data_IF_094773780589
#
_entry.id   IF_094773780589
#
_cell.length_a   1.000
_cell.length_b   1.000
_cell.length_c   1.000
_cell.angle_alpha   90.00
_cell.angle_beta   90.00
_cell.angle_gamma   90.00
#
_symmetry.space_group_name_H-M   'P 1'
#
loop_
_entity.id
_entity.type
_entity.pdbx_description
1 polymer ?
#
# COMPACT_ATOMS: atom_id res chain seq x y z
N UNK A 1 -3.81 61.84 10.62
CA UNK A 1 -4.03 60.95 9.92
C UNK A 1 -3.79 60.19 10.88
N UNK A 2 -4.93 59.05 10.70
CA UNK A 2 -5.26 57.85 11.87
C UNK A 2 -4.33 57.36 12.58
N UNK A 3 -4.06 57.21 14.11
CA UNK A 3 -3.81 56.06 14.89
C UNK A 3 -4.95 56.12 15.87
N UNK A 4 -5.72 55.06 15.65
CA UNK A 4 -7.39 54.73 16.29
C UNK A 4 -6.83 53.71 17.30
N UNK A 5 -6.83 53.39 18.33
CA UNK A 5 -7.26 52.54 19.56
C UNK A 5 -7.66 51.09 19.25
N UNK A 6 -7.13 49.99 19.74
CA UNK A 6 -7.70 49.69 20.67
C UNK A 6 -7.62 47.77 21.04
N UNK A 7 -7.85 47.36 22.72
CA UNK A 7 -8.57 46.53 23.20
C UNK A 7 -8.13 45.33 22.74
N UNK A 8 -7.36 44.28 23.70
CA UNK A 8 -8.11 43.64 25.13
C UNK A 8 -9.03 42.86 24.64
N UNK A 9 -8.45 41.67 24.60
CA UNK A 9 -9.38 40.34 25.29
C UNK A 9 -8.94 39.29 25.53
N UNK A 10 -8.99 38.96 26.91
CA UNK A 10 -8.42 37.85 27.90
C UNK A 10 -9.73 37.02 28.06
N UNK A 11 -9.56 35.22 28.24
CA UNK A 11 -10.65 34.61 28.31
C UNK A 11 -9.78 33.13 28.69
N UNK A 12 -9.73 33.55 29.97
CA UNK A 12 -9.33 32.45 30.71
C UNK A 12 -10.94 30.79 30.41
N UNK A 13 -9.49 29.75 30.38
CA UNK A 13 -10.83 28.58 30.31
C UNK A 13 -10.21 27.69 31.42
N UNK A 14 -11.27 27.12 32.35
CA UNK A 14 -11.05 26.88 33.72
C UNK A 14 -11.39 25.36 33.12
N UNK A 15 -10.61 24.71 33.67
CA UNK A 15 -10.58 22.58 33.51
C UNK A 15 -11.35 22.28 35.14
N UNK A 16 -12.36 21.12 34.44
CA UNK A 16 -12.87 20.61 35.82
C UNK A 16 -12.53 19.09 35.58
N UNK A 17 -11.74 18.62 36.51
CA UNK A 17 -11.30 17.15 36.60
C UNK A 17 -12.58 16.48 37.07
N UNK A 18 -13.19 15.83 36.07
CA UNK A 18 -14.65 14.64 36.95
C UNK A 18 -13.97 13.01 37.76
N UNK A 19 -13.08 12.64 38.65
CA UNK A 19 -12.80 11.71 38.91
C UNK A 19 -14.19 10.81 39.42
N UNK A 20 -14.24 9.64 38.78
CA UNK A 20 -15.22 8.56 39.02
C UNK A 20 -14.56 7.63 39.75
N UNK A 21 -14.91 7.23 41.06
CA UNK A 21 -14.25 6.02 41.80
C UNK A 21 -15.71 5.23 41.44
N UNK A 22 -15.84 3.70 41.59
CA UNK A 22 -16.44 2.74 41.63
C UNK A 22 -15.79 1.41 41.42
N UNK A 23 -15.44 0.31 42.28
CA UNK A 23 -16.18 -0.46 43.63
C UNK A 23 -16.20 -2.13 43.17
N UNK A 24 -15.97 -2.04 43.74
CA UNK A 24 -15.19 -3.93 43.53
C UNK A 24 -16.93 -4.73 44.30
N UNK A 25 -17.10 -5.73 43.66
CA UNK A 25 -17.18 -6.60 44.18
C UNK A 25 -18.54 -7.82 43.93
N UNK A 26 -18.22 -9.26 43.52
CA UNK A 26 -19.14 -9.89 43.31
C UNK A 26 -19.21 -11.45 42.76
N UNK A 27 -18.62 -12.43 42.90
CA UNK A 27 -18.71 -13.65 42.35
C UNK A 27 -19.75 -14.26 43.38
N UNK A 28 -20.26 -15.67 43.52
CA UNK A 28 -20.49 -16.26 42.87
C UNK A 28 -21.94 -17.08 42.31
N UNK A 29 -22.24 -17.91 40.88
CA UNK A 29 -23.39 -18.81 41.14
C UNK A 29 -23.59 -19.77 40.54
N UNK A 30 -23.65 -20.78 40.85
CA UNK A 30 -24.00 -22.05 39.70
C UNK A 30 -25.48 -22.10 39.72
N UNK A 31 -25.54 -22.59 38.81
CA UNK A 31 -27.45 -23.32 38.55
C UNK A 31 -27.26 -24.07 37.43
N UNK A 32 -27.82 -25.52 37.25
CA UNK A 32 -28.38 -26.08 37.15
C UNK A 32 -29.39 -26.26 35.37
N UNK A 33 -29.10 -27.26 35.15
CA UNK A 33 -29.71 -27.43 33.61
C UNK A 33 -30.79 -27.82 33.84
N UNK A 34 -31.96 -26.80 32.87
CA UNK A 34 -33.46 -27.66 33.06
C UNK A 34 -33.67 -28.32 31.27
N UNK A 35 -33.87 -29.48 31.98
CA UNK A 35 -34.57 -30.54 30.79
C UNK A 35 -36.06 -29.86 30.21
N UNK A 36 -36.30 -29.36 29.37
CA UNK A 36 -37.58 -29.07 28.87
C UNK A 36 -37.84 -30.05 27.99
N UNK A 37 -38.40 -31.10 28.41
CA UNK A 37 -39.52 -31.83 27.57
C UNK A 37 -39.79 -31.08 26.32
N UNK A 38 -39.61 -31.24 25.55
CA UNK A 38 -40.82 -30.75 24.29
C UNK A 38 -41.56 -31.86 23.91
N UNK A 39 -42.62 -31.66 23.92
CA UNK A 39 -44.05 -32.53 23.78
C UNK A 39 -44.11 -33.38 22.03
N UNK A 40 -44.11 -34.46 21.72
CA UNK A 40 -44.34 -34.94 20.51
C UNK A 40 -45.94 -34.59 20.53
N UNK A 41 -46.48 -33.89 19.68
CA UNK A 41 -47.67 -34.11 18.86
C UNK A 41 -47.56 -34.32 17.44
N UNK A 42 -47.97 -35.71 16.56
CA UNK A 42 -47.90 -36.02 15.96
C UNK A 42 -49.19 -35.63 14.88
N UNK A 43 -49.00 -35.16 13.77
CA UNK A 43 -49.65 -34.71 12.91
C UNK A 43 -49.12 -35.49 11.59
N UNK A 44 -49.70 -36.96 11.26
CA UNK A 44 -49.37 -37.09 10.24
C UNK A 44 -50.29 -36.70 8.69
N UNK A 45 -49.61 -35.52 7.72
CA UNK A 45 -49.55 -35.70 6.61
C UNK A 45 -49.02 -36.24 5.81
N UNK A 46 -49.83 -37.20 4.85
CA UNK A 46 -49.28 -37.88 3.82
C UNK A 46 -49.01 -37.15 2.66
N UNK A 47 -48.07 -36.27 2.27
CA UNK A 47 -48.26 -35.70 0.91
C UNK A 47 -47.06 -36.14 0.44
N UNK A 48 -47.30 -37.07 -0.90
CA UNK A 48 -46.80 -38.00 -1.89
C UNK A 48 -46.45 -36.77 -2.85
N UNK A 49 -45.69 -35.94 -2.47
CA UNK A 49 -44.85 -35.01 -3.45
C UNK A 49 -43.77 -34.31 -3.23
N UNK A 50 -42.68 -35.23 -2.64
CA UNK A 50 -41.37 -34.72 -3.08
C UNK A 50 -39.85 -34.84 -1.92
N UNK A 51 -39.85 -36.61 -2.83
CA UNK A 51 -38.15 -36.99 -2.39
C UNK A 51 -36.70 -36.48 -3.61
N UNK A 52 -37.31 -35.64 -4.30
CA UNK A 52 -36.08 -35.32 -5.31
C UNK A 52 -35.57 -34.18 -4.74
N UNK A 53 -35.90 -33.19 -3.72
CA UNK A 53 -35.44 -31.53 -3.65
C UNK A 53 -34.27 -32.23 -2.04
N UNK A 54 -34.66 -33.28 -1.52
CA UNK A 54 -34.24 -33.68 -0.14
C UNK A 54 -32.68 -34.19 -0.62
N UNK A 55 -32.89 -35.05 -1.76
CA UNK A 55 -31.70 -36.16 -2.71
C UNK A 55 -30.96 -35.10 -3.11
N UNK A 56 -31.79 -33.67 -3.57
CA UNK A 56 -30.05 -32.61 -4.26
C UNK A 56 -29.67 -32.42 -3.36
N UNK A 57 -30.23 -31.63 -1.93
CA UNK A 57 -29.72 -31.03 -1.16
C UNK A 57 -28.46 -31.42 -0.42
N UNK A 58 -28.96 -33.52 -0.05
CA UNK A 58 -27.57 -33.94 0.43
C UNK A 58 -26.50 -34.27 -0.86
N UNK A 59 -26.77 -34.43 -1.83
CA UNK A 59 -26.20 -34.41 -2.81
C UNK A 59 -24.89 -33.44 -2.91
N UNK A 60 -25.28 -32.04 -3.23
CA UNK A 60 -24.96 -30.76 -2.72
C UNK A 60 -24.25 -30.64 -1.97
N UNK A 61 -24.79 -30.94 -0.37
CA UNK A 61 -23.88 -31.13 0.67
C UNK A 61 -22.48 -31.83 0.32
N UNK A 62 -22.48 -32.89 0.18
CA UNK A 62 -21.66 -34.04 0.03
C UNK A 62 -20.47 -33.40 -1.29
N UNK A 63 -21.28 -33.40 -2.32
CA UNK A 63 -20.08 -32.46 -3.32
C UNK A 63 -19.11 -31.16 -2.56
N UNK A 64 -19.78 -30.39 -1.38
CA UNK A 64 -19.31 -28.87 -1.12
C UNK A 64 -18.10 -29.50 0.07
N UNK A 65 -18.53 -30.78 0.38
CA UNK A 65 -17.82 -31.33 1.22
C UNK A 65 -16.48 -31.94 0.82
N UNK A 66 -16.40 -32.59 -0.47
CA UNK A 66 -15.35 -33.30 -1.09
C UNK A 66 -14.38 -31.91 -1.31
N UNK A 67 -14.95 -30.76 -2.13
CA UNK A 67 -14.21 -30.03 -2.47
C UNK A 67 -13.15 -29.04 -1.66
N UNK A 68 -14.37 -28.65 -0.04
CA UNK A 68 -13.29 -28.15 0.73
C UNK A 68 -11.95 -29.35 1.58
N UNK A 69 -11.97 -30.83 1.19
CA UNK A 69 -11.07 -31.50 1.70
C UNK A 69 -10.40 -31.21 0.50
N UNK A 70 -10.94 -31.27 -0.75
CA UNK A 70 -9.54 -31.50 -1.59
C UNK A 70 -8.68 -30.14 -1.51
N UNK A 71 -8.72 -29.09 -1.43
CA UNK A 71 -8.48 -27.96 -1.16
C UNK A 71 -7.64 -27.68 0.27
N UNK A 72 -7.60 -28.39 1.16
CA UNK A 72 -7.29 -28.12 2.15
C UNK A 72 -5.73 -29.43 2.08
N UNK A 73 -5.53 -29.65 1.10
CA UNK A 73 -4.94 -31.13 0.85
C UNK A 73 -3.87 -31.24 -0.39
N UNK A 74 -4.68 -30.17 -1.34
CA UNK A 74 -3.71 -29.66 -2.87
C UNK A 74 -2.90 -28.32 -2.36
N UNK A 75 -3.12 -27.17 -1.62
CA UNK A 75 -2.02 -26.14 -1.40
C UNK A 75 -0.92 -26.17 -0.72
N UNK A 76 -0.90 -27.48 0.45
CA UNK A 76 0.42 -27.74 0.60
C UNK A 76 1.45 -28.58 -0.14
N UNK A 77 0.82 -28.32 -1.64
CA UNK A 77 1.34 -28.52 -2.88
C UNK A 77 2.51 -28.22 -3.32
N UNK A 78 4.40 -28.73 -2.88
CA UNK A 78 5.21 -28.09 -3.70
C UNK A 78 5.44 -27.01 -2.84
N UNK A 79 5.55 -26.69 -1.63
CA UNK A 79 6.84 -25.87 -1.52
C UNK A 79 7.79 -26.56 -1.56
N UNK A 80 8.74 -25.79 -2.61
CA UNK A 80 10.11 -26.37 -3.85
C UNK A 80 10.66 -26.63 -2.42
N UNK A 81 11.39 -27.90 -2.43
CA UNK A 81 12.43 -28.39 -1.43
C UNK A 81 13.39 -27.20 -1.42
N UNK A 82 13.91 -27.07 -0.13
CA UNK A 82 14.79 -25.73 -0.13
C UNK A 82 16.02 -26.08 -0.91
N UNK A 83 16.88 -25.51 -2.48
CA UNK A 83 17.57 -25.95 -2.75
C UNK A 83 18.52 -25.79 -1.82
N UNK A 84 19.76 -26.59 -2.09
CA UNK A 84 20.77 -26.61 -0.91
C UNK A 84 22.21 -24.98 -1.21
N UNK A 85 21.39 -24.11 -1.88
CA UNK A 85 22.00 -23.42 -2.33
C UNK A 85 21.18 -22.26 -1.46
N UNK A 86 20.24 -22.06 -1.10
CA UNK A 86 19.40 -21.02 -0.61
C UNK A 86 20.23 -21.23 1.00
N UNK A 87 20.59 -22.37 1.59
CA UNK A 87 21.15 -22.75 2.72
C UNK A 87 22.70 -22.11 2.82
N UNK A 88 23.37 -22.37 2.03
CA UNK A 88 24.23 -21.92 1.80
C UNK A 88 24.58 -20.15 1.61
N UNK A 89 23.67 -19.96 0.83
CA UNK A 89 23.34 -18.09 0.91
C UNK A 89 23.37 -17.76 2.50
N UNK A 90 22.33 -18.36 3.37
CA UNK A 90 21.73 -17.89 4.45
C UNK A 90 23.01 -17.80 5.58
N UNK A 91 23.48 -19.10 5.49
CA UNK A 91 25.15 -19.20 6.28
C UNK A 91 25.70 -18.25 5.97
N UNK A 92 26.23 -17.97 4.84
CA UNK A 92 27.23 -16.62 4.01
C UNK A 92 26.95 -15.93 4.40
N UNK A 93 25.70 -15.26 4.79
CA UNK A 93 25.36 -13.58 5.47
C UNK A 93 25.46 -13.91 7.07
N UNK A 94 25.38 -15.13 7.53
CA UNK A 94 25.70 -14.82 8.74
C UNK A 94 27.46 -14.95 9.19
N UNK A 95 28.18 -15.38 8.45
CA UNK A 95 29.12 -15.91 8.10
C UNK A 95 30.05 -14.30 7.57
N UNK A 96 29.51 -12.73 7.21
CA UNK A 96 29.82 -11.80 6.80
C UNK A 96 31.11 -11.43 7.58
N UNK A 97 30.80 -11.77 8.88
CA UNK A 97 31.82 -11.38 9.94
C UNK A 97 33.24 -11.92 9.69
N UNK A 98 32.98 -13.43 9.48
CA UNK A 98 34.18 -14.44 9.69
C UNK A 98 34.63 -14.33 7.70
N UNK A 99 33.67 -13.74 7.01
CA UNK A 99 34.84 -13.80 5.92
C UNK A 99 35.57 -13.03 5.50
N UNK A 100 35.82 -12.04 6.06
CA UNK A 100 36.74 -10.83 6.32
C UNK A 100 38.44 -11.41 7.04
N UNK A 101 38.52 -11.91 8.30
CA UNK A 101 39.66 -12.54 8.76
C UNK A 101 39.95 -14.00 7.76
N UNK A 102 38.73 -15.01 7.35
CA UNK A 102 38.97 -15.81 6.46
C UNK A 102 40.35 -15.55 5.65
N UNK A 103 39.65 -14.20 5.01
CA UNK A 103 40.58 -13.58 3.73
C UNK A 103 41.98 -13.38 4.15
N UNK A 104 42.07 -12.58 5.04
CA UNK A 104 43.14 -12.45 5.85
C UNK A 104 44.12 -13.45 5.88
N UNK A 105 43.76 -14.57 6.85
CA UNK A 105 44.66 -15.42 7.40
C UNK A 105 44.69 -16.20 5.81
N UNK A 106 44.34 -16.42 5.05
CA UNK A 106 44.50 -16.86 3.52
C UNK A 106 45.47 -16.00 3.02
N UNK A 107 45.83 -15.06 2.95
CA UNK A 107 46.21 -14.11 2.16
C UNK A 107 47.79 -14.57 3.02
N UNK A 108 47.78 -14.42 4.62
CA UNK A 108 49.15 -14.57 4.92
C UNK A 108 49.88 -15.82 5.02
N UNK A 109 48.69 -16.61 4.92
CA UNK A 109 48.94 -18.41 4.77
C UNK A 109 49.91 -18.37 3.50
N UNK A 110 49.23 -17.60 2.61
CA UNK A 110 49.80 -18.32 1.30
C UNK A 110 51.20 -17.50 1.02
N UNK A 111 51.39 -15.97 1.18
CA UNK A 111 52.45 -15.28 1.54
C UNK A 111 53.73 -15.74 2.34
N UNK A 112 53.41 -16.94 3.39
CA UNK A 112 54.47 -17.26 3.94
C UNK A 112 54.76 -18.36 3.36
N UNK A 113 53.83 -19.29 2.52
CA UNK A 113 55.18 -20.28 2.19
C UNK A 113 55.14 -20.31 0.40
N UNK A 114 54.31 -19.14 -0.33
CA UNK A 114 54.82 -19.15 -1.92
C UNK A 114 55.24 -17.78 -1.91
N UNK A 115 55.17 -16.77 -0.84
CA UNK A 115 56.19 -15.47 -1.39
C UNK A 115 55.16 -14.48 -1.35
N UNK A 116 55.51 -13.19 -1.29
CA UNK A 116 54.57 -11.57 -1.26
C UNK A 116 54.10 -11.53 -2.71
N UNK A 117 54.51 -12.33 -3.58
CA UNK A 117 53.98 -12.35 -4.99
C UNK A 117 52.27 -13.33 -5.28
N UNK A 118 52.21 -14.74 -4.41
CA UNK A 118 51.14 -14.87 -3.75
C UNK A 118 50.22 -14.46 -3.45
N UNK A 119 50.55 -13.64 -2.43
CA UNK A 119 49.58 -12.62 -1.07
C UNK A 119 49.07 -11.64 -1.64
N UNK A 120 49.38 -11.13 -2.87
CA UNK A 120 48.57 -9.82 -3.87
C UNK A 120 48.32 -10.70 -4.69
N UNK A 121 48.23 -11.42 -5.33
CA UNK A 121 47.51 -12.58 -6.39
C UNK A 121 46.13 -12.83 -5.44
N UNK A 122 46.46 -12.92 -3.98
CA UNK A 122 45.01 -13.54 -3.84
C UNK A 122 43.91 -12.43 -3.07
N UNK A 123 44.60 -11.10 -2.80
CA UNK A 123 44.26 -10.06 -2.50
C UNK A 123 43.29 -9.04 -3.72
N UNK A 124 44.54 -9.34 -4.62
CA UNK A 124 43.49 -8.99 -5.79
C UNK A 124 42.13 -9.53 -6.49
N UNK A 125 42.35 -10.85 -5.57
CA UNK A 125 41.30 -12.00 -6.64
C UNK A 125 40.18 -11.77 -5.57
N UNK A 126 40.24 -11.62 -3.99
CA UNK A 126 39.18 -11.06 -3.69
C UNK A 126 38.30 -9.85 -3.44
N UNK A 127 39.59 -8.97 -3.45
CA UNK A 127 39.20 -7.21 -4.26
C UNK A 127 38.14 -7.62 -5.20
N UNK A 128 38.66 -8.37 -6.33
CA UNK A 128 37.87 -8.29 -7.68
C UNK A 128 36.41 -8.99 -7.39
N UNK A 129 36.37 -10.05 -6.69
CA UNK A 129 34.90 -11.00 -6.12
C UNK A 129 34.09 -10.08 -5.24
N UNK A 130 34.89 -8.93 -4.92
CA UNK A 130 34.25 -7.81 -3.87
C UNK A 130 33.26 -7.24 -4.84
N UNK A 131 33.99 -6.52 -5.58
CA UNK A 131 33.47 -5.41 -6.64
C UNK A 131 31.94 -6.03 -7.49
N UNK A 132 32.24 -6.92 -8.01
CA UNK A 132 31.46 -8.70 -8.88
C UNK A 132 30.59 -8.34 -8.02
N UNK A 133 30.62 -8.49 -6.80
CA UNK A 133 29.34 -8.85 -5.73
C UNK A 133 28.77 -7.30 -5.23
N UNK A 134 29.26 -6.07 -5.08
CA UNK A 134 28.77 -5.17 -4.92
C UNK A 134 28.12 -4.56 -6.03
N UNK A 135 28.55 -4.98 -6.93
CA UNK A 135 27.53 -4.39 -8.34
C UNK A 135 26.21 -5.31 -8.60
N UNK A 136 26.22 -6.62 -8.19
CA UNK A 136 25.12 -7.36 -8.19
C UNK A 136 24.04 -7.09 -7.29
N UNK A 137 24.81 -6.42 -6.27
CA UNK A 137 23.93 -5.63 -4.66
C UNK A 137 23.14 -4.55 -5.56
N UNK A 138 24.02 -3.72 -6.18
CA UNK A 138 23.47 -2.46 -6.32
C UNK A 138 22.31 -2.81 -7.73
N UNK A 139 22.73 -3.98 -8.42
CA UNK A 139 21.57 -4.23 -9.47
C UNK A 139 20.13 -4.66 -9.21
N UNK A 140 20.07 -5.62 -7.70
CA UNK A 140 19.18 -6.05 -7.47
C UNK A 140 18.51 -4.31 -6.59
N UNK A 141 19.25 -3.68 -6.18
CA UNK A 141 18.50 -2.47 -5.31
C UNK A 141 17.72 -1.88 -6.10
N UNK A 142 18.41 -1.76 -7.26
CA UNK A 142 17.69 -1.12 -8.39
C UNK A 142 16.27 -1.36 -9.28
N UNK A 143 16.48 -3.07 -9.76
CA UNK A 143 15.55 -3.84 -10.28
C UNK A 143 14.20 -3.63 -8.81
N UNK A 144 14.37 -3.85 -7.37
CA UNK A 144 13.13 -3.19 -6.46
C UNK A 144 13.15 -4.45 -5.68
N UNK A 145 13.41 -5.82 -6.43
CA UNK A 145 13.56 -6.77 -5.65
C UNK A 145 15.09 -6.91 -4.46
N UNK A 146 14.17 -6.28 -3.54
CA UNK A 146 14.97 -6.77 -2.29
C UNK A 146 14.77 -7.77 -1.81
N UNK A 147 15.84 -8.20 -1.64
CA UNK A 147 15.55 -9.92 -0.88
C UNK A 147 14.11 -9.68 0.19
N UNK A 148 13.18 -9.90 0.12
CA UNK A 148 12.23 -10.34 0.79
C UNK A 148 12.33 -11.42 1.52
N UNK A 149 12.91 -12.06 2.16
CA UNK A 149 13.01 -13.45 3.14
C UNK A 149 12.19 -14.39 2.56
N UNK A 150 12.43 -15.62 1.95
CA UNK A 150 11.70 -16.72 0.89
C UNK A 150 10.46 -16.58 1.75
N UNK A 151 9.70 -16.98 2.81
CA UNK A 151 9.31 -16.44 3.69
C UNK A 151 7.89 -15.40 3.37
N UNK A 152 8.79 -14.03 3.26
CA UNK A 152 7.96 -12.67 3.14
C UNK A 152 7.51 -12.47 1.81
N UNK A 153 8.62 -13.37 0.87
CA UNK A 153 8.32 -13.24 -0.24
C UNK A 153 6.88 -14.16 -0.78
N UNK A 154 6.95 -15.54 0.60
CA UNK A 154 5.59 -16.06 0.00
C UNK A 154 4.54 -15.27 0.46
N UNK A 155 4.48 -14.68 1.51
CA UNK A 155 3.70 -13.99 2.53
C UNK A 155 3.60 -12.58 1.28
N UNK A 156 4.12 -11.99 0.29
CA UNK A 156 3.88 -11.10 -0.40
C UNK A 156 3.93 -11.91 -1.96
N UNK A 157 3.93 -13.22 -2.35
CA UNK A 157 3.87 -13.68 -3.68
C UNK A 157 2.33 -14.56 -3.37
N UNK A 158 1.68 -14.73 -2.34
CA UNK A 158 0.65 -15.48 -1.87
C UNK A 158 -0.15 -13.60 -1.93
N UNK A 159 -0.62 -13.45 -2.70
CA UNK A 159 -1.65 -12.04 -2.88
C UNK A 159 -2.72 -12.48 -1.83
N UNK A 160 -2.83 -11.41 -0.68
CA UNK A 160 -3.48 -11.24 -0.17
C UNK A 160 -5.44 -12.18 -0.65
N UNK A 161 -6.01 -12.39 -0.37
CA UNK A 161 -7.42 -12.53 -1.67
C UNK A 161 -8.18 -11.67 -1.82
N UNK A 162 -7.95 -10.17 -1.08
CA UNK A 162 -8.40 -8.77 -1.14
C UNK A 162 -7.68 -8.54 -2.84
N UNK A 163 -6.13 -8.78 -2.84
CA UNK A 163 -5.45 -8.30 -3.94
C UNK A 163 -5.70 -8.74 -4.90
N UNK A 164 -6.58 -10.74 -4.78
CA UNK A 164 -6.89 -11.62 -5.84
C UNK A 164 -7.92 -10.52 -6.38
N UNK A 165 -8.70 -10.67 -5.67
CA UNK A 165 -10.24 -10.11 -5.57
C UNK A 165 -10.00 -8.81 -6.30
N UNK A 166 -9.46 -7.84 -6.43
CA UNK A 166 -8.74 -6.64 -6.93
C UNK A 166 -8.25 -6.97 -8.53
N UNK A 167 -7.69 -8.15 -8.85
CA UNK A 167 -6.99 -8.18 -10.37
C UNK A 167 -7.79 -9.09 -10.98
N UNK A 168 -9.23 -9.76 -10.31
CA UNK A 168 -10.10 -10.38 -11.16
C UNK A 168 -11.05 -9.82 -11.40
N UNK A 169 -11.51 -8.66 -10.67
CA UNK A 169 -12.42 -6.87 -10.92
C UNK A 169 -11.58 -6.16 -11.86
N UNK A 170 -10.42 -6.07 -11.91
CA UNK A 170 -10.06 -5.20 -12.64
C UNK A 170 -9.90 -6.23 -14.59
N UNK A 171 -9.70 -7.37 -14.05
CA UNK A 171 -9.75 -8.60 -15.33
C UNK A 171 -10.90 -8.37 -15.94
N UNK A 172 -11.93 -8.43 -15.21
CA UNK A 172 -13.63 -8.62 -15.56
C UNK A 172 -14.03 -7.40 -16.02
N UNK A 173 -13.41 -5.99 -15.46
CA UNK A 173 -13.77 -4.55 -16.41
C UNK A 173 -12.84 -4.80 -17.77
N UNK A 174 -11.67 -5.05 -18.28
CA UNK A 174 -11.25 -5.14 -19.32
C UNK A 174 -11.82 -5.99 -20.27
N UNK A 175 -12.91 -7.36 -19.78
CA UNK A 175 -13.05 -8.67 -20.60
C UNK A 175 -14.36 -7.99 -20.93
N UNK A 176 -15.15 -6.95 -20.39
CA UNK A 176 -16.21 -6.22 -20.56
C UNK A 176 -16.05 -5.06 -21.86
N UNK A 177 -14.84 -4.82 -21.50
CA UNK A 177 -14.42 -3.61 -22.88
C UNK A 177 -14.23 -4.29 -23.94
N UNK A 178 -13.68 -5.38 -23.71
CA UNK A 178 -13.37 -6.55 -25.24
C UNK A 178 -15.00 -6.52 -25.87
N UNK A 179 -15.59 -7.65 -24.90
CA UNK A 179 -16.96 -7.48 -25.20
C UNK A 179 -17.49 -6.93 -25.78
N UNK A 180 -17.75 -5.83 -25.50
CA UNK A 180 -17.90 -4.39 -25.84
C UNK A 180 -17.49 -4.52 -27.10
N UNK A 181 -16.26 -3.93 -27.78
CA UNK A 181 -15.81 -3.59 -28.50
C UNK A 181 -16.27 -4.92 -30.07
N UNK A 182 -16.57 -6.09 -29.79
CA UNK A 182 -17.11 -6.98 -30.25
C UNK A 182 -18.23 -7.11 -30.82
N UNK A 183 -19.40 -6.06 -29.97
CA UNK A 183 -20.46 -6.35 -30.44
C UNK A 183 -21.41 -7.11 -29.33
N UNK A 184 -20.77 -8.11 -28.44
CA UNK A 184 -21.71 -8.77 -27.85
C UNK A 184 -22.62 -8.64 -26.85
N UNK A 185 -22.28 -7.09 -26.40
CA UNK A 185 -23.21 -6.91 -25.26
C UNK A 185 -23.82 -5.50 -25.84
N UNK A 186 -24.98 -4.73 -25.64
CA UNK A 186 -25.53 -3.83 -25.71
C UNK A 186 -24.97 -2.78 -25.36
N UNK A 187 -24.62 -0.91 -25.33
CA UNK A 187 -24.32 -0.13 -24.68
C UNK A 187 -24.93 0.07 -23.77
N UNK A 188 -26.19 -0.74 -23.65
CA UNK A 188 -27.23 -0.53 -22.67
C UNK A 188 -26.54 -0.81 -21.27
N UNK A 189 -26.59 -2.38 -21.55
CA UNK A 189 -25.60 -3.18 -20.51
C UNK A 189 -24.59 -3.00 -20.80
N UNK A 190 -23.49 -2.62 -21.11
CA UNK A 190 -22.26 -2.35 -20.70
C UNK A 190 -22.06 -1.27 -19.49
N UNK A 191 -22.82 -0.11 -19.78
CA UNK A 191 -23.31 1.32 -19.00
C UNK A 191 -23.57 0.57 -17.44
N UNK A 192 -24.86 -0.55 -17.58
CA UNK A 192 -24.99 -0.60 -16.13
C UNK A 192 -24.04 -1.86 -15.23
N UNK A 193 -23.50 -2.53 -15.82
CA UNK A 193 -22.26 -3.63 -15.80
C UNK A 193 -20.43 -2.84 -15.55
N UNK A 194 -20.71 -1.91 -16.43
CA UNK A 194 -19.15 -1.17 -16.10
C UNK A 194 -19.73 -0.49 -14.88
N UNK A 195 -20.76 0.47 -14.45
CA UNK A 195 -20.80 1.26 -13.23
C UNK A 195 -20.66 0.00 -12.13
N UNK A 196 -21.22 -0.81 -11.84
CA UNK A 196 -21.09 -1.92 -11.21
C UNK A 196 -19.85 -2.21 -10.74
N UNK A 197 -19.20 -2.46 -11.95
CA UNK A 197 -17.61 -3.21 -11.44
C UNK A 197 -16.73 -1.88 -11.02
N UNK A 198 -16.88 -0.87 -11.72
CA UNK A 198 -15.83 0.24 -10.88
C UNK A 198 -16.40 0.33 -9.24
N UNK A 199 -17.76 0.28 -8.99
CA UNK A 199 -18.24 0.71 -7.76
C UNK A 199 -17.88 -0.50 -6.66
N UNK A 200 -17.49 -1.32 -7.12
CA UNK A 200 -17.16 -2.83 -6.58
C UNK A 200 -15.29 -2.38 -6.15
N UNK A 201 -14.52 -2.26 -7.74
CA UNK A 201 -13.07 -2.29 -7.46
C UNK A 201 -12.64 -0.50 -6.69
N UNK A 202 -13.83 0.33 -6.63
CA UNK A 202 -13.91 1.11 -6.08
C UNK A 202 -13.36 0.71 -4.44
N UNK A 203 -14.47 -0.23 -3.88
CA UNK A 203 -14.57 -0.61 -2.55
C UNK A 203 -13.03 -1.31 -2.31
N UNK A 204 -13.10 -2.09 -2.97
CA UNK A 204 -11.68 -3.07 -2.38
C UNK A 204 -10.79 -1.67 -2.39
N UNK A 205 -10.58 -1.43 -3.46
CA UNK A 205 -9.37 0.27 -3.08
C UNK A 205 -9.32 0.96 -1.98
N UNK A 206 -10.37 1.18 -1.48
CA UNK A 206 -11.21 1.92 -0.02
C UNK A 206 -10.40 0.83 0.84
N UNK A 207 -10.70 -0.45 1.00
CA UNK A 207 -10.50 -1.11 1.77
C UNK A 207 -8.87 -1.33 1.65
N UNK A 208 -8.26 -2.07 1.06
CA UNK A 208 -6.77 -1.34 0.77
C UNK A 208 -5.80 -0.58 1.36
N UNK A 209 -6.20 0.55 0.73
CA UNK A 209 -5.70 2.19 1.19
C UNK A 209 -6.20 2.02 2.72
N UNK A 210 -6.94 1.81 3.64
CA UNK A 210 -7.20 1.74 4.98
C UNK A 210 -5.90 0.60 5.36
N UNK A 211 -5.45 -0.35 5.25
CA UNK A 211 -4.56 -1.45 5.69
C UNK A 211 -3.38 -0.93 5.08
N UNK A 212 -2.95 -0.41 3.61
CA UNK A 212 -2.23 0.68 3.51
C UNK A 212 -1.74 1.91 4.25
N UNK A 213 -2.74 2.74 5.08
CA UNK A 213 -2.84 3.90 5.62
C UNK A 213 -2.40 3.05 7.01
N UNK A 214 -2.45 2.32 8.11
CA UNK A 214 -1.88 1.99 9.16
C UNK A 214 -0.10 1.21 9.34
N UNK A 215 -0.01 0.87 7.73
CA UNK A 215 1.61 0.07 7.61
C UNK A 215 2.35 1.43 7.05
N UNK A 216 1.47 2.53 6.50
CA UNK A 216 2.58 3.72 6.40
C UNK A 216 2.98 4.23 7.31
N UNK A 217 1.82 4.74 8.40
CA UNK A 217 2.24 5.00 9.66
C UNK A 217 3.18 4.56 10.31
N UNK A 218 2.90 3.46 10.68
CA UNK A 218 4.37 2.55 11.26
C UNK A 218 5.65 2.41 10.40
N UNK A 219 6.01 3.02 9.16
CA UNK A 219 6.78 3.00 8.09
C UNK A 219 7.37 4.51 8.49
N UNK A 220 6.68 5.49 8.61
CA UNK A 220 6.82 6.45 9.29
C UNK A 220 7.28 7.13 10.56
N UNK A 221 6.67 6.58 11.50
CA UNK A 221 7.41 5.99 12.53
C UNK A 221 8.40 5.76 12.94
N UNK A 222 8.82 4.53 12.11
CA UNK A 222 9.79 4.01 12.24
C UNK A 222 11.16 4.93 11.34
N UNK A 223 10.38 5.35 10.54
CA UNK A 223 11.70 6.57 10.23
C UNK A 223 12.27 7.73 11.07
N UNK A 224 10.72 8.09 11.65
CA UNK A 224 11.02 9.64 12.40
C UNK A 224 12.04 8.99 13.46
N UNK A 225 12.16 7.60 14.14
CA UNK A 225 13.15 7.30 15.20
C UNK A 225 14.56 6.79 14.41
N UNK A 226 14.35 6.79 13.37
CA UNK A 226 15.75 6.51 12.50
C UNK A 226 16.61 7.76 12.57
N UNK A 227 15.58 8.87 12.03
CA UNK A 227 16.08 10.21 11.59
C UNK A 227 16.36 10.42 13.09
N UNK A 228 15.58 10.47 14.24
CA UNK A 228 16.47 10.67 15.93
C UNK A 228 17.70 10.14 15.97
N UNK A 229 18.16 8.88 15.04
CA UNK A 229 18.70 7.99 16.13
C UNK A 229 20.61 8.81 14.36
N UNK A 230 20.13 8.57 13.59
CA UNK A 230 21.05 8.93 13.13
C UNK A 230 21.74 10.61 13.07
N UNK A 231 21.16 11.27 13.65
CA UNK A 231 21.11 12.93 13.83
C UNK A 231 21.79 13.09 15.28
N UNK A 232 22.88 12.60 16.21
CA UNK A 232 22.97 12.83 17.47
C UNK A 232 23.20 13.63 17.40
N UNK A 233 23.51 14.99 16.91
CA UNK A 233 24.42 16.44 16.49
C UNK A 233 23.21 17.70 16.40
N UNK A 234 22.02 17.03 16.01
CA UNK A 234 20.60 17.46 15.49
C UNK A 234 20.24 18.16 17.22
N UNK A 235 20.89 18.92 17.72
CA UNK A 235 19.97 19.38 19.10
C UNK A 235 18.59 19.74 18.57
N UNK A 236 18.21 18.52 18.70
CA UNK A 236 16.92 18.61 18.79
C UNK A 236 15.75 19.88 19.31
N UNK A 237 15.96 21.07 18.88
CA UNK A 237 15.42 22.41 19.41
C UNK A 237 14.37 22.17 19.85
N UNK A 238 14.38 21.57 21.89
CA UNK A 238 13.09 21.27 22.76
C UNK A 238 11.96 22.57 21.96
N UNK A 239 10.70 21.94 21.35
CA UNK A 239 10.04 23.24 21.40
C UNK A 239 10.10 24.20 22.16
N UNK A 240 10.25 24.97 21.95
CA UNK A 240 11.11 26.35 22.84
C UNK A 240 9.83 26.72 24.11
N UNK A 241 8.77 26.70 23.94
CA UNK A 241 7.63 26.21 24.91
C UNK A 241 8.26 25.89 26.24
N UNK A 242 8.82 24.51 26.01
CA UNK A 242 9.81 23.98 26.95
C UNK A 242 11.10 24.40 27.63
N UNK A 243 11.84 25.15 26.70
CA UNK A 243 13.00 26.07 27.11
C UNK A 243 12.55 27.11 28.08
N UNK A 244 11.73 28.03 27.65
CA UNK A 244 11.00 29.17 28.46
C UNK A 244 10.75 28.76 29.70
N UNK A 245 9.92 27.31 29.83
CA UNK A 245 9.30 27.05 30.78
C UNK A 245 10.70 26.04 31.59
N UNK A 246 11.82 25.69 31.21
CA UNK A 246 13.07 25.39 32.07
C UNK A 246 13.75 26.68 32.36
N UNK A 247 13.33 27.59 31.60
CA UNK A 247 14.19 28.88 32.02
C UNK A 247 13.84 29.69 32.87
N UNK A 248 12.40 29.29 33.68
CA UNK A 248 11.99 29.99 34.66
C UNK A 248 11.69 28.55 36.16
N UNK A 249 12.62 27.64 35.98
CA UNK A 249 12.29 26.40 37.01
C UNK A 249 13.92 27.53 37.98
N UNK A 250 13.46 27.48 39.00
CA UNK A 250 14.58 27.48 40.46
C UNK A 250 15.61 26.48 40.53
N UNK A 251 16.94 27.22 40.54
CA UNK A 251 17.92 26.18 40.64
C UNK A 251 18.14 25.04 41.04
N UNK A 252 17.41 24.86 42.32
CA UNK A 252 16.93 23.89 42.77
C UNK A 252 16.16 22.54 42.13
N UNK A 253 15.34 23.18 41.07
CA UNK A 253 14.42 22.35 40.09
C UNK A 253 15.14 21.65 39.16
N UNK A 254 16.25 22.99 38.92
CA UNK A 254 16.88 22.05 37.28
C UNK A 254 17.99 20.59 37.80
N UNK A 255 18.32 21.07 38.62
CA UNK A 255 19.23 20.09 39.14
C UNK A 255 18.24 19.14 39.52
N UNK A 256 17.22 18.92 40.12
CA UNK A 256 16.59 17.61 40.27
C UNK A 256 16.22 17.38 38.68
N UNK A 257 15.51 17.80 37.52
CA UNK A 257 15.33 17.26 36.71
C UNK A 257 16.34 17.01 35.58
N UNK A 258 17.51 17.54 35.97
CA UNK A 258 18.80 16.99 35.51
C UNK A 258 19.57 15.78 35.86
N UNK A 259 19.11 15.54 37.24
CA UNK A 259 19.64 14.53 37.93
C UNK A 259 18.51 13.25 37.36
N UNK A 260 17.40 13.81 37.06
CA UNK A 260 16.51 12.47 36.90
C UNK A 260 16.56 12.29 35.66
N UNK A 261 17.37 13.22 34.46
CA UNK A 261 17.83 13.20 32.78
C UNK A 261 18.68 11.80 33.44
N UNK A 262 19.70 12.08 34.03
CA UNK A 262 21.46 11.55 33.91
C UNK A 262 21.21 10.34 34.63
N UNK A 263 19.76 10.16 35.82
CA UNK A 263 19.66 8.65 35.91
C UNK A 263 18.43 7.63 35.05
N UNK A 264 19.32 6.53 35.35
CA UNK A 264 19.14 5.63 34.70
C UNK A 264 18.05 5.15 34.13
N UNK A 265 16.60 5.80 35.09
CA UNK A 265 15.49 5.76 34.73
C UNK A 265 14.97 6.27 33.25
N UNK A 266 15.81 7.07 32.27
CA UNK A 266 15.90 7.69 31.48
C UNK A 266 15.70 6.60 30.56
N UNK A 267 17.06 5.34 30.19
CA UNK A 267 17.36 4.59 29.08
C UNK A 267 16.28 3.44 30.15
N UNK A 268 16.16 3.19 31.51
CA UNK A 268 14.88 1.94 31.68
C UNK A 268 13.78 2.37 31.02
N UNK A 269 13.09 4.05 31.05
CA UNK A 269 12.18 4.60 30.12
C UNK A 269 12.07 3.93 28.43
N UNK A 270 13.46 3.95 27.88
CA UNK A 270 13.53 3.59 26.64
C UNK A 270 13.34 2.78 26.60
N UNK A 271 14.00 1.28 27.06
CA UNK A 271 13.73 -0.11 27.24
C UNK A 271 12.20 -0.24 27.33
N UNK A 272 12.00 0.43 28.08
CA UNK A 272 10.14 -0.40 28.40
C UNK A 272 9.01 0.25 27.19
N UNK A 273 9.73 1.33 26.86
CA UNK A 273 8.86 1.90 25.54
C UNK A 273 8.72 1.54 24.23
N UNK A 274 10.16 0.46 24.21
CA UNK A 274 10.40 -0.04 23.03
C UNK A 274 10.08 -1.69 22.89
N UNK A 275 9.59 -2.59 24.21
CA UNK A 275 9.18 -3.42 24.94
C UNK A 275 7.36 -3.41 24.82
N UNK A 276 6.73 -2.12 24.96
CA UNK A 276 5.61 -1.63 24.36
C UNK A 276 4.95 -1.60 22.56
N UNK A 277 6.08 -0.95 22.09
CA UNK A 277 5.68 -1.48 20.68
C UNK A 277 5.82 -2.78 20.20
N UNK A 278 6.79 -3.61 20.92
CA UNK A 278 6.90 -4.89 20.50
C UNK A 278 5.63 -5.87 21.02
N UNK A 279 5.10 -5.53 22.12
CA UNK A 279 3.89 -6.22 22.56
C UNK A 279 2.56 -6.03 22.07
N UNK A 280 2.28 -4.79 21.55
CA UNK A 280 1.29 -4.25 20.51
C UNK A 280 1.02 -5.35 19.06
N UNK A 281 2.07 -5.60 18.79
CA UNK A 281 2.11 -6.99 17.38
C UNK A 281 1.88 -8.62 18.16
N UNK A 282 2.29 -8.45 19.21
CA UNK A 282 1.38 -10.17 20.03
C UNK A 282 -0.15 -10.02 20.42
N UNK A 283 -0.32 -9.19 20.61
CA UNK A 283 -1.71 -8.82 20.84
C UNK A 283 -3.14 -8.90 19.73
N UNK A 284 -1.68 -8.70 18.37
CA UNK A 284 -3.08 -8.07 17.28
C UNK A 284 -2.73 -9.50 16.59
N UNK A 285 -2.03 -10.48 16.64
CA UNK A 285 -2.15 -11.79 16.16
C UNK A 285 -3.22 -12.65 16.74
N UNK A 286 -3.53 -12.62 17.98
CA UNK A 286 -4.55 -13.05 19.11
C UNK A 286 -5.98 -12.33 18.13
N UNK A 287 -5.89 -11.37 17.99
CA UNK A 287 -7.42 -10.88 17.63
C UNK A 287 -7.86 -11.12 15.82
N UNK A 288 -6.90 -11.31 15.24
CA UNK A 288 -7.07 -11.92 13.93
C UNK A 288 -7.48 -13.49 13.86
N UNK A 289 -7.78 -14.13 14.62
CA UNK A 289 -8.42 -15.72 14.84
C UNK A 289 -9.49 -15.57 15.18
N UNK A 290 -10.18 -14.31 15.70
CA UNK A 290 -11.80 -14.40 16.09
C UNK A 290 -12.40 -13.57 15.41
N UNK A 291 -12.72 -13.32 14.54
CA UNK A 291 -12.81 -11.99 13.75
C UNK A 291 -13.98 -13.24 12.78
N UNK A 292 -13.11 -14.39 11.82
CA UNK A 292 -13.85 -15.30 11.08
C UNK A 292 -14.76 -16.14 11.97
N UNK A 293 -15.22 -16.31 12.93
CA UNK A 293 -15.26 -17.23 14.04
C UNK A 293 -17.03 -16.99 14.04
N UNK A 294 -17.26 -15.37 13.94
CA UNK A 294 -18.50 -14.64 14.19
C UNK A 294 -19.65 -14.53 13.58
N UNK A 295 -19.56 -15.08 12.30
CA UNK A 295 -20.10 -14.48 10.95
C UNK A 295 -21.05 -15.68 10.33
N UNK A 296 -21.37 -16.39 11.78
CA UNK A 296 -22.22 -17.48 11.14
C UNK A 296 -23.65 -17.70 12.27
N UNK A 297 -23.50 -16.57 12.88
CA UNK A 297 -25.59 -16.35 13.47
C UNK A 297 -25.75 -15.04 13.61
N UNK A 298 -26.98 -15.18 12.46
CA UNK A 298 -27.90 -13.86 12.58
C UNK A 298 -29.36 -14.91 12.21
N UNK A 299 -30.39 -14.59 12.64
CA UNK A 299 -31.24 -15.64 12.75
C UNK A 299 -32.48 -15.29 11.55
N UNK A 300 -32.71 -16.25 10.87
CA UNK A 300 -34.22 -16.25 9.84
C UNK A 300 -35.05 -15.62 10.32
N UNK A 301 -36.23 -14.34 9.95
CA UNK A 301 -36.76 -13.84 10.55
C UNK A 301 -37.86 -14.44 8.99
N UNK A 302 -39.31 -15.05 9.58
CA UNK A 302 -40.22 -15.76 8.66
C UNK A 302 -40.42 -13.96 7.93
N UNK A 303 -40.73 -13.92 6.54
CA UNK A 303 -41.65 -13.04 5.47
C UNK A 303 -42.81 -14.01 4.49
N UNK A 304 -43.26 -14.36 5.12
CA UNK A 304 -44.39 -15.13 4.02
C UNK A 304 -45.44 -14.25 3.99
N UNK A 305 -45.59 -13.99 2.38
CA UNK A 305 -46.45 -12.41 1.74
C UNK A 305 -46.58 -12.85 0.38
N UNK A 306 -47.64 -13.72 -0.30
CA UNK A 306 -47.90 -13.83 -1.48
C UNK A 306 -48.98 -13.14 -1.51
N UNK A 307 -48.81 -12.61 -3.17
CA UNK A 307 -50.14 -12.38 -3.66
C UNK A 307 -50.42 -12.95 -5.11
N UNK A 308 -51.44 -13.98 -4.83
CA UNK A 308 -52.37 -14.05 -6.14
C UNK A 308 -53.22 -13.75 -6.02
N UNK A 309 -53.99 -12.49 -7.05
CA UNK A 309 -55.21 -12.37 -7.80
C UNK A 309 -55.27 -11.86 -9.23
N UNK A 310 -55.90 -12.73 -9.67
CA UNK A 310 -56.65 -12.27 -10.81
C UNK A 310 -57.33 -11.13 -11.02
N UNK A 311 -56.95 -10.59 -12.17
CA UNK A 311 -57.82 -9.66 -12.45
C UNK A 311 -57.86 -9.62 -14.40
N UNK A 312 -58.97 -9.75 -14.69
CA UNK A 312 -59.41 -9.70 -15.98
C UNK A 312 -59.19 -8.43 -16.66
N UNK A 313 -59.52 -7.99 -18.18
CA UNK A 313 -59.92 -7.24 -19.34
C UNK A 313 -60.04 -6.22 -18.77
N UNK A 314 -59.65 -5.28 -19.45
CA UNK A 314 -60.52 -3.54 -20.46
C UNK A 314 -59.65 -2.99 -21.05
N UNK A 315 -60.29 -2.89 -22.22
CA UNK A 315 -59.45 -2.35 -23.42
C UNK A 315 -59.47 -1.00 -23.38
N UNK A 316 -59.08 -0.09 -24.47
CA UNK A 316 -59.17 0.86 -24.65
C UNK A 316 -57.98 2.27 -24.84
N UNK A 317 -57.96 3.03 -25.75
CA UNK A 317 -57.54 4.32 -25.79
C UNK A 317 -56.27 4.98 -25.79
N UNK A 318 -56.01 5.02 -26.95
CA UNK A 318 -55.55 6.22 -27.72
C UNK A 318 -54.59 6.92 -26.93
N UNK A 319 -53.06 7.18 -27.63
CA UNK A 319 -52.01 8.25 -27.83
C UNK A 319 -51.70 8.33 -28.92
N UNK A 320 -52.22 9.16 -29.71
CA UNK A 320 -51.54 9.57 -30.80
C UNK A 320 -50.43 10.80 -30.44
N UNK A 321 -49.33 10.67 -31.03
CA UNK A 321 -48.51 11.84 -30.71
C UNK A 321 -47.87 11.81 -32.24
N UNK A 322 -48.47 11.77 -33.51
CA UNK A 322 -47.60 13.22 -34.12
C UNK A 322 -46.00 13.50 -34.13
N UNK A 323 -45.72 12.57 -35.53
CA UNK A 323 -44.94 12.83 -36.90
C UNK A 323 -44.41 14.59 -36.73
N UNK A 324 -42.98 14.12 -36.04
CA UNK A 324 -42.21 15.38 -36.82
C UNK A 324 -41.23 14.24 -37.94
N UNK A 325 -41.06 14.65 -39.15
CA UNK A 325 -40.54 13.94 -40.74
C UNK A 325 -39.50 15.11 -40.66
N UNK A 326 -38.28 14.67 -40.46
CA UNK A 326 -37.40 15.92 -41.38
C UNK A 326 -36.51 14.92 -42.15
N UNK A 327 -36.58 14.63 -43.16
CA UNK A 327 -36.07 14.74 -44.73
C UNK A 327 -34.65 15.71 -44.78
N UNK A 328 -33.46 14.69 -44.98
CA UNK A 328 -32.39 15.35 -45.30
C UNK A 328 -31.56 14.29 -45.58
N UNK A 329 -31.82 14.26 -47.32
CA UNK A 329 -31.09 13.70 -48.33
C UNK A 329 -29.58 15.22 -48.70
N UNK A 330 -28.36 14.35 -48.56
CA UNK A 330 -27.47 14.57 -49.23
C UNK A 330 -26.83 14.03 -49.61
N UNK A 331 -26.88 13.46 -51.07
CA UNK A 331 -25.80 12.90 -51.55
C UNK A 331 -24.59 13.63 -52.06
N UNK A 332 -24.02 13.22 -52.91
CA UNK A 332 -22.38 13.93 -53.09
C UNK A 332 -21.15 13.28 -51.99
N UNK A 333 -20.15 12.59 -52.74
CA UNK A 333 -19.46 12.63 -53.97
C UNK A 333 -17.99 11.50 -53.82
N UNK A 334 -18.20 10.85 -54.54
CA UNK A 334 -16.93 9.82 -54.63
C UNK A 334 -15.77 10.17 -54.73
N UNK A 335 -14.63 9.70 -53.82
CA UNK A 335 -13.20 9.91 -54.88
C UNK A 335 -12.52 8.74 -54.20
N UNK A 336 -12.47 7.83 -54.77
CA UNK A 336 -11.06 6.85 -54.69
C UNK A 336 -9.57 7.51 -55.06
N UNK A 337 -9.29 7.18 -53.40
CA UNK A 337 -7.66 7.20 -53.47
C UNK A 337 -7.10 6.18 -53.18
N UNK A 338 -6.76 5.11 -53.77
CA UNK A 338 -5.85 4.26 -53.96
C UNK A 338 -4.10 4.81 -53.73
N UNK A 339 -3.44 4.38 -52.81
CA UNK A 339 -1.90 4.10 -53.03
C UNK A 339 -1.39 3.59 -51.85
N UNK A 340 -0.97 2.17 -52.29
CA UNK A 340 0.39 1.55 -51.23
C UNK A 340 1.20 2.83 -50.75
N UNK A 341 1.47 2.17 -49.24
CA UNK A 341 3.03 2.25 -48.65
C UNK A 341 3.10 2.00 -47.74
N UNK A 342 3.84 0.66 -47.49
CA UNK A 342 4.91 0.37 -46.58
C UNK A 342 5.16 1.15 -45.21
N UNK A 343 4.55 0.73 -43.75
CA UNK A 343 6.14 0.22 -42.92
C UNK A 343 5.45 0.24 -41.65
N UNK A 344 6.04 -1.06 -41.54
CA UNK A 344 5.77 -1.99 -40.12
C UNK A 344 5.38 -0.84 -38.91
N UNK A 345 4.83 -0.99 -38.08
CA UNK A 345 4.47 -0.55 -36.80
C UNK A 345 4.21 -1.61 -35.56
N UNK A 346 5.64 -1.64 -35.22
CA UNK A 346 6.19 -2.00 -34.13
C UNK A 346 5.53 -1.57 -32.81
N UNK A 347 5.40 -2.35 -32.28
CA UNK A 347 4.50 -1.69 -31.43
C UNK A 347 5.51 -1.70 -29.87
N UNK A 348 5.86 -0.29 -29.59
CA UNK A 348 7.01 0.45 -28.63
C UNK A 348 5.98 -0.08 -27.57
N UNK A 349 6.39 -0.97 -26.20
CA UNK A 349 6.23 -1.52 -25.13
C UNK A 349 6.01 0.17 -24.60
N UNK A 350 4.72 0.02 -24.20
CA UNK A 350 4.24 1.22 -23.39
C UNK A 350 4.47 0.77 -21.70
N UNK A 351 6.19 1.23 -21.26
CA UNK A 351 6.37 1.57 -20.07
C UNK A 351 5.65 2.61 -19.71
N UNK A 352 4.82 2.12 -18.34
CA UNK A 352 4.10 2.83 -17.34
C UNK A 352 4.60 3.67 -16.85
N UNK A 353 4.71 4.83 -17.15
CA UNK A 353 5.14 6.54 -16.81
C UNK A 353 4.57 6.52 -15.78
N UNK A 354 5.22 6.16 -14.79
CA UNK A 354 5.42 6.61 -13.13
C UNK A 354 5.03 8.15 -13.25
N UNK A 355 3.37 8.41 -13.10
CA UNK A 355 3.23 9.80 -12.96
C UNK A 355 4.20 10.79 -12.13
N UNK A 356 5.19 11.66 -12.47
CA UNK A 356 5.51 12.59 -11.14
C UNK A 356 4.83 13.61 -10.60
N UNK A 357 3.94 13.25 -9.44
CA UNK A 357 3.43 13.75 -8.75
C UNK A 357 4.03 15.20 -8.55
N UNK A 358 4.59 16.09 -8.94
CA UNK A 358 5.38 17.24 -8.14
C UNK A 358 5.48 18.29 -9.73
N UNK A 359 6.01 19.53 -9.28
CA UNK A 359 5.95 20.61 -10.27
C UNK A 359 7.12 19.87 -11.40
N UNK A 360 7.25 20.13 -12.28
CA UNK A 360 8.13 19.57 -13.46
C UNK A 360 8.19 20.37 -14.78
N UNK A 361 9.29 20.19 -15.24
CA UNK A 361 9.92 20.58 -16.33
C UNK A 361 9.60 20.21 -18.16
N UNK A 362 9.70 20.37 -19.09
CA UNK A 362 9.35 19.93 -19.99
C UNK A 362 11.16 19.46 -20.66
N UNK A 363 11.40 18.99 -20.98
CA UNK A 363 12.89 18.89 -22.61
C UNK A 363 13.24 19.56 -23.23
N UNK A 364 13.71 20.35 -23.71
CA UNK A 364 13.53 21.72 -24.78
C UNK A 364 14.17 20.33 -25.94
N UNK A 365 14.94 19.42 -25.96
CA UNK A 365 15.15 18.49 -26.97
C UNK A 365 14.16 17.31 -27.18
N UNK A 366 13.83 16.58 -26.16
CA UNK A 366 13.00 15.43 -26.40
C UNK A 366 11.28 15.88 -25.83
N UNK A 367 11.04 16.93 -25.39
CA UNK A 367 9.77 17.05 -24.73
C UNK A 367 9.83 16.22 -23.13
N UNK A 368 10.51 15.42 -22.85
CA UNK A 368 9.82 14.40 -21.72
C UNK A 368 10.10 15.18 -20.28
N UNK A 369 9.73 15.10 -19.17
CA UNK A 369 8.99 15.90 -17.95
C UNK A 369 9.70 15.38 -17.01
N UNK A 370 10.86 15.90 -16.97
CA UNK A 370 12.15 16.09 -15.36
C UNK A 370 11.14 16.63 -14.10
N UNK A 371 11.73 15.98 -13.16
CA UNK A 371 11.51 16.80 -12.07
C UNK A 371 12.45 17.91 -12.04
N UNK A 372 11.84 19.08 -10.73
CA UNK A 372 12.99 20.57 -11.05
C UNK A 372 14.36 20.30 -10.46
N UNK A 373 14.63 19.10 -9.52
CA UNK A 373 16.21 19.06 -9.12
C UNK A 373 16.84 18.58 -10.55
N UNK A 374 16.22 17.99 -11.33
CA UNK A 374 17.32 17.40 -12.60
C UNK A 374 18.26 18.74 -13.32
N UNK A 375 19.25 18.67 -13.43
CA UNK A 375 19.73 19.49 -14.55
C UNK A 375 20.16 18.95 -15.64
N UNK A 376 19.97 17.80 -15.72
CA UNK A 376 20.13 16.78 -17.35
C UNK A 376 18.71 16.27 -17.51
N UNK A 377 17.97 16.10 -18.65
CA UNK A 377 17.23 15.34 -19.04
C UNK A 377 17.67 14.22 -18.87
N UNK A 378 16.31 13.06 -17.91
CA UNK A 378 16.35 11.60 -17.59
C UNK A 378 16.16 11.03 -18.58
N UNK A 379 16.27 11.20 -20.20
CA UNK A 379 15.55 10.48 -21.16
C UNK A 379 16.57 10.56 -22.17
N UNK A 380 17.19 12.12 -22.59
CA UNK A 380 18.11 11.80 -23.98
C UNK A 380 19.49 12.74 -23.00
N UNK A 381 20.08 13.41 -21.66
CA UNK A 381 20.75 13.42 -20.90
C UNK A 381 21.33 14.69 -21.58
N UNK A 382 20.45 16.06 -22.24
CA UNK A 382 20.72 17.07 -22.75
C UNK A 382 20.46 17.93 -21.10
N UNK A 383 21.06 18.87 -21.07
CA UNK A 383 21.10 19.91 -20.26
C UNK A 383 19.19 20.90 -20.50
N UNK A 384 19.35 21.00 -19.36
CA UNK A 384 17.85 21.26 -19.31
C UNK A 384 17.84 23.03 -19.50
N UNK A 385 18.61 23.81 -19.30
CA UNK A 385 18.80 24.64 -19.52
C UNK A 385 20.21 25.15 -19.73
N UNK A 386 20.47 26.22 -20.97
CA UNK A 386 21.82 26.47 -22.04
C UNK A 386 22.78 27.25 -20.80
N UNK A 387 23.82 27.24 -21.27
CA UNK A 387 25.32 27.56 -20.60
C UNK A 387 25.17 29.10 -19.67
N UNK A 388 24.03 29.68 -20.35
CA UNK A 388 24.00 31.06 -19.68
C UNK A 388 22.47 31.14 -19.00
N UNK A 389 22.43 30.32 -19.14
CA UNK A 389 20.61 29.83 -18.44
C UNK A 389 20.66 28.95 -16.75
N UNK A 390 20.24 29.95 -16.01
CA UNK A 390 20.06 29.31 -14.61
C UNK A 390 18.57 28.79 -14.35
N UNK A 391 18.62 27.60 -13.45
CA UNK A 391 17.33 26.89 -13.35
C UNK A 391 16.52 27.29 -11.94
N UNK A 392 15.56 27.59 -12.03
CA UNK A 392 14.99 27.68 -10.44
C UNK A 392 14.23 26.64 -9.88
N UNK A 393 15.16 27.13 -8.60
CA UNK A 393 14.91 25.63 -7.60
C UNK A 393 13.52 25.35 -7.22
N UNK A 394 12.30 26.49 -7.24
CA UNK A 394 11.29 26.86 -6.73
C UNK A 394 10.45 26.45 -7.45
N UNK A 395 10.22 26.87 -8.82
CA UNK A 395 9.12 26.62 -9.79
C UNK A 395 10.09 26.48 -11.18
N UNK A 396 9.10 26.13 -12.61
CA UNK A 396 9.65 25.53 -13.63
C UNK A 396 10.48 26.73 -14.74
N UNK A 397 10.83 27.98 -14.07
CA UNK A 397 11.03 28.77 -14.63
C UNK A 397 12.84 28.81 -14.85
N UNK A 398 12.97 28.87 -16.46
CA UNK A 398 14.62 29.50 -16.71
C UNK A 398 14.60 30.52 -17.00
N UNK A 399 15.76 31.63 -16.20
CA UNK A 399 16.39 32.79 -16.66
C UNK A 399 17.84 32.64 -16.51
N UNK A 400 18.10 34.29 -17.12
CA UNK A 400 19.32 34.47 -17.47
C UNK A 400 20.13 34.84 -16.07
N UNK A 401 21.56 34.18 -16.11
CA UNK A 401 22.63 34.29 -15.05
C UNK A 401 22.71 35.86 -14.57
N UNK A 402 22.38 36.83 -15.68
CA UNK A 402 22.59 38.38 -15.16
C UNK A 402 21.17 38.94 -13.73
N UNK A 403 20.32 38.06 -13.79
CA UNK A 403 19.56 38.20 -12.70
C UNK A 403 19.40 37.50 -10.91
N UNK A 404 20.06 38.16 -10.12
CA UNK A 404 19.86 37.80 -9.18
C UNK A 404 18.86 37.33 -8.29
N UNK A 405 17.77 37.23 -8.53
CA UNK A 405 16.60 36.40 -8.34
C UNK A 405 15.67 35.82 -9.66
N UNK A 406 14.75 34.84 -9.48
CA UNK A 406 13.90 34.36 -10.26
C UNK A 406 13.01 35.57 -10.74
N UNK A 407 12.70 35.56 -11.67
CA UNK A 407 11.60 36.75 -12.08
C UNK A 407 10.07 36.12 -11.70
N UNK A 408 10.32 35.04 -11.46
CA UNK A 408 8.52 34.70 -11.65
C UNK A 408 8.51 34.52 -10.30
N UNK A 409 8.88 34.14 -9.42
CA UNK A 409 8.89 33.64 -7.70
C UNK A 409 9.43 34.03 -6.51
N UNK A 410 10.59 34.70 -6.92
CA UNK A 410 11.38 35.82 -6.25
C UNK A 410 12.31 35.03 -5.61
N UNK A 411 12.74 34.03 -5.98
CA UNK A 411 13.68 32.71 -5.40
C UNK A 411 15.07 33.10 -5.63
N UNK A 412 16.08 33.47 -4.58
CA UNK A 412 17.36 33.90 -4.82
C UNK A 412 18.04 32.74 -5.73
N UNK A 413 18.74 33.22 -6.62
CA UNK A 413 19.93 32.64 -7.24
C UNK A 413 20.96 31.77 -6.36
N UNK A 414 21.13 30.60 -6.72
CA UNK A 414 22.32 29.42 -5.76
C UNK A 414 23.43 30.55 -5.82
N UNK A 415 23.75 31.02 -4.78
CA UNK A 415 25.48 31.54 -4.28
C UNK A 415 26.36 30.36 -4.97
N UNK A 416 27.00 30.58 -5.96
CA UNK A 416 27.92 29.58 -6.18
C UNK A 416 28.84 28.98 -4.62
N UNK A 417 28.72 28.23 -4.51
CA UNK A 417 29.80 27.69 -3.25
C UNK A 417 31.32 27.55 -3.77
N UNK A 418 31.95 28.22 -4.14
CA UNK A 418 33.42 27.84 -4.34
C UNK A 418 34.20 26.81 -3.35
#
# INVERSE_FOLDING_TARGET
MSQREESASKSAGKGKSGKKTGKKAGKPGKAVPKKQLKRRSGQHSTDPSTPRSKLQDKLREAENREYRSSRTDKVVGAAAAPTKLDEFFDSVSQHKAWAIPLIVVAAVGAGAYAGVGTALLVLAGAFMLFVISSFWASVQSLTGEADLNLDEALSLAAPSAELEQKRATLRALKDLEFEHSIGKITDADYKDLSARYRAEAKRLLQQLSGVEGKSRKRAEKLLELKLLEADPDVKIALPSEVEDSLANLSEDKRERVENLLKSSAFNAARAKAQGLLDAEDEDEAAASDEADSAAAAAPAEDAEGEPGSDQDEDEDEHNAVESQEEDSDEDEDSDDQDEDSDEGFVDDPVTSKQGVTGPSRLCKACKTRNVLANTHCAECDAPLAGPEELLCSACPAVYSDSEDACPVCGVAAPEDQD
#
